data_IF_168886997262
#
_entry.id   IF_168886997262
#
_cell.length_a   1.000
_cell.length_b   1.000
_cell.length_c   1.000
_cell.angle_alpha   90.00
_cell.angle_beta   90.00
_cell.angle_gamma   90.00
#
_symmetry.space_group_name_H-M   'P 1'
#
loop_
_entity.id
_entity.type
_entity.pdbx_description
1 polymer ?
#
# COMPACT_ATOMS: atom_id res chain seq x y z
N UNK A 1 -12.98 -13.24 -10.84
CA UNK A 1 -11.85 -14.45 -11.02
C UNK A 1 -10.29 -14.14 -11.08
N UNK A 2 -9.70 -12.80 -11.49
CA UNK A 2 -8.30 -12.21 -11.24
C UNK A 2 -8.40 -11.19 -10.22
N UNK A 3 -9.47 -10.16 -9.85
CA UNK A 3 -9.75 -9.37 -8.62
C UNK A 3 -10.16 -10.08 -7.43
N UNK A 4 -10.24 -10.94 -7.46
CA UNK A 4 -10.43 -12.35 -6.39
C UNK A 4 -9.04 -12.67 -5.42
N UNK A 5 -7.90 -12.67 -5.85
CA UNK A 5 -6.96 -13.29 -6.35
C UNK A 5 -6.26 -12.17 -5.20
N UNK A 6 -6.09 -10.61 -5.99
CA UNK A 6 -5.94 -9.39 -5.83
C UNK A 6 -6.22 -9.24 -4.20
N UNK A 7 -7.60 -9.24 -3.87
CA UNK A 7 -8.25 -9.09 -2.79
C UNK A 7 -7.55 -10.00 -2.18
N UNK A 8 -7.19 -11.06 -2.17
CA UNK A 8 -6.67 -11.66 -0.81
C UNK A 8 -5.28 -12.18 -0.27
N UNK A 9 -4.64 -11.16 -1.32
CA UNK A 9 -3.12 -11.10 -0.81
C UNK A 9 -2.80 -10.04 -0.13
N UNK A 10 -3.68 -8.74 0.20
CA UNK A 10 -3.52 -8.04 1.21
C UNK A 10 -5.37 -7.19 1.55
N UNK A 11 -5.33 -7.83 2.55
CA UNK A 11 -6.91 -6.90 3.17
C UNK A 11 -6.56 -5.92 3.67
N UNK A 12 -6.21 -4.80 2.77
CA UNK A 12 -6.79 -3.02 2.77
C UNK A 12 -7.67 -2.77 3.44
N UNK A 13 -8.58 -4.04 3.43
CA UNK A 13 -10.08 -3.74 3.97
C UNK A 13 -10.00 -4.11 5.47
N UNK A 14 -9.17 -4.98 6.23
CA UNK A 14 -9.30 -4.89 7.95
C UNK A 14 -8.00 -3.86 8.45
N UNK A 15 -7.15 -3.45 7.28
CA UNK A 15 -5.87 -2.18 8.00
C UNK A 15 -6.96 -1.34 7.43
N UNK A 16 -7.87 -0.53 7.93
CA UNK A 16 -8.40 0.94 6.95
C UNK A 16 -7.84 1.64 6.37
N UNK A 17 -8.17 2.86 6.19
CA UNK A 17 -7.00 3.92 5.82
C UNK A 17 -6.12 4.22 7.35
N UNK A 18 -4.71 5.55 6.88
CA UNK A 18 -4.09 5.38 8.01
C UNK A 18 -4.58 6.36 9.11
N UNK A 19 -5.85 6.96 9.39
CA UNK A 19 -6.11 7.36 10.25
C UNK A 19 -7.08 6.29 11.32
N UNK A 20 -7.64 4.92 10.70
CA UNK A 20 -7.61 3.79 11.43
C UNK A 20 -6.77 2.87 11.82
N UNK A 21 -5.67 3.30 11.15
CA UNK A 21 -4.32 2.28 11.58
C UNK A 21 -3.77 2.83 12.73
N UNK A 22 -3.96 4.28 13.07
CA UNK A 22 -3.23 4.90 14.16
C UNK A 22 -4.29 4.79 15.12
N UNK A 23 -5.95 4.69 14.70
CA UNK A 23 -7.05 3.96 16.00
C UNK A 23 -6.83 2.93 16.34
N UNK A 24 -6.51 1.77 15.32
CA UNK A 24 -6.20 -0.01 16.36
C UNK A 24 -4.50 0.65 16.60
N UNK A 25 -3.51 1.20 16.40
CA UNK A 25 -2.09 1.41 17.11
C UNK A 25 -2.56 1.97 18.27
N UNK A 26 -3.48 2.71 18.74
CA UNK A 26 -3.96 3.21 19.73
C UNK A 26 -4.61 2.18 20.63
N UNK A 27 -5.57 1.38 20.33
CA UNK A 27 -5.86 0.20 21.18
C UNK A 27 -4.93 -1.23 20.99
N UNK A 28 -3.71 -1.16 20.42
CA UNK A 28 -2.95 -2.30 21.08
C UNK A 28 -1.72 -1.44 21.97
N UNK A 29 -2.01 -0.40 22.02
CA UNK A 29 -0.69 0.48 22.85
C UNK A 29 -1.32 0.43 24.44
N UNK A 30 -2.68 0.43 24.23
CA UNK A 30 -3.41 0.29 25.74
C UNK A 30 -3.96 -0.94 25.83
N UNK A 31 -3.62 -2.18 24.67
CA UNK A 31 -3.32 -3.21 25.21
C UNK A 31 -2.22 -3.85 25.74
N UNK A 32 -1.13 -2.87 26.04
CA UNK A 32 0.51 -3.11 25.79
C UNK A 32 1.39 -2.78 25.10
N UNK A 33 2.56 -2.64 25.17
CA UNK A 33 3.68 -2.48 24.08
C UNK A 33 3.98 -3.69 23.48
N UNK A 34 3.84 -4.86 23.83
CA UNK A 34 4.01 -5.95 23.49
C UNK A 34 2.95 -6.31 22.18
N UNK A 35 1.76 -5.67 22.62
CA UNK A 35 0.72 -6.09 21.87
C UNK A 35 1.16 -4.91 20.33
N UNK A 36 1.42 -3.40 20.54
CA UNK A 36 1.93 -2.48 19.77
C UNK A 36 3.24 -3.00 19.07
N UNK A 37 4.29 -3.71 19.69
CA UNK A 37 5.30 -4.45 18.73
C UNK A 37 4.69 -5.48 18.11
N UNK A 38 3.80 -6.45 18.03
CA UNK A 38 3.14 -7.11 17.01
C UNK A 38 2.63 -6.81 16.13
N UNK A 39 1.77 -5.73 16.33
CA UNK A 39 0.99 -4.73 15.29
C UNK A 39 1.90 -4.65 14.13
N UNK A 40 3.14 -3.79 15.04
CA UNK A 40 4.21 -3.00 13.88
C UNK A 40 4.67 -3.98 13.42
N UNK A 41 4.45 -5.16 13.66
CA UNK A 41 5.44 -6.39 12.96
C UNK A 41 4.63 -6.89 11.53
N UNK A 42 3.17 -7.02 12.27
CA UNK A 42 2.56 -7.00 10.91
C UNK A 42 2.30 -6.09 9.57
N UNK A 43 2.42 -4.96 10.36
CA UNK A 43 2.02 -3.82 9.35
C UNK A 43 3.84 -3.97 8.52
N UNK A 44 4.37 -4.20 8.66
CA UNK A 44 5.56 -4.14 7.80
C UNK A 44 6.36 -5.81 7.67
N UNK A 45 5.63 -6.27 7.43
CA UNK A 45 5.66 -7.39 6.61
C UNK A 45 4.68 -7.29 5.64
N UNK A 46 3.38 -6.43 6.06
CA UNK A 46 2.61 -6.20 4.44
C UNK A 46 3.51 -5.15 3.91
N UNK A 47 3.64 -4.37 4.30
CA UNK A 47 4.24 -2.86 3.84
C UNK A 47 5.65 -3.73 2.81
N UNK A 48 6.60 -5.04 3.48
CA UNK A 48 7.53 -5.42 2.53
C UNK A 48 6.67 -6.14 1.65
N UNK A 49 5.28 -6.67 1.54
CA UNK A 49 4.82 -7.93 0.78
C UNK A 49 4.44 -6.72 -0.20
N UNK A 50 3.93 -5.47 -0.20
CA UNK A 50 3.32 -4.28 -1.42
C UNK A 50 4.50 -3.45 -1.87
N UNK A 51 5.03 -3.91 -1.36
CA UNK A 51 6.46 -2.89 -2.44
C UNK A 51 6.83 -3.86 -2.98
N UNK A 52 7.25 -5.26 -3.06
CA UNK A 52 7.52 -6.35 -3.57
C UNK A 52 7.04 -5.97 -4.58
N UNK A 53 5.69 -5.80 -5.20
CA UNK A 53 4.48 -5.77 -6.14
C UNK A 53 5.17 -4.94 -7.37
N UNK A 54 5.08 -5.93 -8.30
CA UNK A 54 5.18 -4.92 -10.12
C UNK A 54 4.49 -3.87 -10.35
N UNK A 55 4.65 -2.57 -9.10
CA UNK A 55 4.12 -0.90 -9.21
C UNK A 55 5.82 -0.31 -9.36
N UNK A 56 5.68 0.52 -10.90
CA UNK A 56 7.14 1.19 -11.23
C UNK A 56 7.93 2.22 -10.02
N UNK A 57 6.99 2.30 -9.19
CA UNK A 57 7.41 3.38 -8.07
C UNK A 57 7.62 2.57 -6.73
N UNK A 58 7.07 1.34 -6.65
CA UNK A 58 8.18 0.29 -5.52
C UNK A 58 9.02 -0.30 -6.25
N UNK A 59 9.61 -1.14 -5.14
CA UNK A 59 11.02 -1.43 -5.03
C UNK A 59 11.00 -3.06 -5.96
N UNK A 60 9.46 -3.58 -6.29
CA UNK A 60 9.08 -4.62 -6.80
C UNK A 60 9.10 -4.24 -8.64
N UNK A 61 8.92 -3.28 -8.63
CA UNK A 61 8.71 -2.44 -10.41
C UNK A 61 10.14 -2.49 -10.45
N UNK A 62 11.46 -1.62 -9.74
CA UNK A 62 12.60 -1.87 -10.21
C UNK A 62 13.23 -3.34 -10.39
N UNK A 63 12.91 -3.98 -9.46
CA UNK A 63 13.07 -5.86 -9.30
C UNK A 63 12.38 -6.11 -11.18
N UNK A 64 11.43 -5.77 -11.51
CA UNK A 64 11.12 -6.35 -12.95
C UNK A 64 11.53 -5.31 -14.23
N UNK A 65 11.81 -4.08 -14.10
CA UNK A 65 12.77 -3.36 -15.07
C UNK A 65 14.39 -4.04 -14.69
N UNK A 66 14.73 -4.24 -13.72
CA UNK A 66 16.24 -5.06 -14.32
C UNK A 66 15.73 -6.73 -14.47
N UNK A 67 15.06 -7.01 -13.79
CA UNK A 67 15.27 -8.88 -14.91
C UNK A 67 14.41 -8.59 -16.77
N UNK A 68 13.59 -7.32 -16.82
CA UNK A 68 13.64 -7.40 -18.18
C UNK A 68 15.08 -6.56 -19.07
N UNK A 69 15.62 -5.83 -17.91
CA UNK A 69 17.09 -5.76 -18.82
C UNK A 69 17.68 -6.58 -18.74
N UNK A 70 18.17 -7.88 -17.77
CA UNK A 70 18.65 -8.69 -17.76
C UNK A 70 17.95 -9.66 -19.11
N UNK A 71 17.18 -9.70 -19.15
CA UNK A 71 16.83 -11.05 -20.05
C UNK A 71 17.16 -10.05 -21.45
N UNK A 72 17.21 -8.71 -21.81
CA UNK A 72 17.17 -7.86 -23.03
C UNK A 72 18.55 -7.65 -23.21
N UNK A 73 19.58 -8.16 -22.27
CA UNK A 73 20.63 -7.85 -22.31
C UNK A 73 21.27 -6.15 -22.56
N UNK A 74 20.60 -5.54 -22.46
CA UNK A 74 20.44 -4.09 -23.19
C UNK A 74 19.26 -2.70 -21.71
N UNK A 75 19.64 -1.43 -21.59
CA UNK A 75 18.65 -0.84 -20.62
C UNK A 75 17.87 -0.23 -21.56
N UNK A 76 16.69 -0.43 -20.51
CA UNK A 76 15.09 0.35 -20.90
C UNK A 76 15.37 1.53 -21.26
N UNK A 77 14.87 2.09 -22.21
CA UNK A 77 14.80 3.33 -22.23
C UNK A 77 14.48 4.39 -21.38
N UNK A 78 14.97 5.51 -20.96
CA UNK A 78 14.51 6.94 -20.28
C UNK A 78 13.07 7.13 -20.48
N UNK A 79 12.45 6.97 -21.17
CA UNK A 79 11.40 7.51 -21.95
C UNK A 79 10.11 6.41 -21.44
N UNK A 80 10.57 5.34 -21.00
CA UNK A 80 9.83 3.93 -20.65
C UNK A 80 9.63 3.78 -18.87
N UNK A 81 10.84 4.42 -19.10
CA UNK A 81 11.23 4.16 -17.09
C UNK A 81 10.12 5.34 -16.67
N UNK A 82 10.29 6.31 -17.27
CA UNK A 82 9.66 7.81 -16.99
C UNK A 82 7.85 7.70 -17.05
N UNK A 83 7.30 7.23 -18.06
CA UNK A 83 6.02 6.90 -18.30
C UNK A 83 5.41 6.28 -17.26
N UNK A 84 6.18 4.79 -16.66
CA UNK A 84 6.00 4.07 -15.77
C UNK A 84 5.94 4.38 -14.38
N UNK A 85 6.72 5.35 -14.01
CA UNK A 85 6.84 5.53 -12.77
C UNK A 85 5.83 7.16 -12.37
N UNK A 86 5.60 7.37 -13.91
CA UNK A 86 4.29 8.90 -13.39
C UNK A 86 3.34 8.39 -13.21
N UNK A 87 2.64 7.17 -14.25
CA UNK A 87 1.69 5.90 -14.48
C UNK A 87 1.34 5.73 -12.69
N UNK A 88 2.67 4.89 -11.84
CA UNK A 88 2.74 4.37 -10.99
C UNK A 88 2.52 5.60 -9.90
N UNK A 89 3.12 6.77 -9.96
CA UNK A 89 2.47 7.89 -9.00
C UNK A 89 1.33 7.95 -8.85
N UNK A 90 0.79 8.17 -10.48
CA UNK A 90 -0.59 8.82 -10.46
C UNK A 90 -2.09 6.94 -9.82
N UNK A 91 -1.29 6.08 -10.28
CA UNK A 91 -1.87 5.29 -9.55
C UNK A 91 -2.17 5.23 -8.03
N UNK A 92 -0.97 5.51 -7.29
CA UNK A 92 -0.93 5.46 -5.77
C UNK A 92 -1.39 6.61 -5.22
N UNK A 93 -0.44 7.39 -6.17
CA UNK A 93 -1.66 9.04 -5.78
C UNK A 93 -3.30 9.44 -5.32
N UNK A 94 -3.74 8.75 -6.72
CA UNK A 94 -5.36 8.23 -6.77
C UNK A 94 -5.54 7.52 -5.91
N UNK A 95 -5.07 6.21 -5.62
CA UNK A 95 -5.71 5.05 -4.53
C UNK A 95 -5.55 5.79 -2.75
N UNK A 96 -3.78 6.59 -2.36
CA UNK A 96 -4.41 7.25 -1.22
C UNK A 96 -4.80 8.29 -1.15
N UNK A 97 -5.70 9.07 -1.95
CA UNK A 97 -6.92 9.99 -2.27
C UNK A 97 -7.79 9.34 -1.93
N UNK A 98 -8.18 8.51 -2.46
CA UNK A 98 -9.37 7.57 -2.36
C UNK A 98 -9.50 7.37 -0.84
N UNK A 99 -8.04 6.49 -0.44
CA UNK A 99 -8.80 5.95 1.11
C UNK A 99 -8.68 7.02 2.24
N UNK A 100 -7.57 8.30 1.85
CA UNK A 100 -7.67 9.34 2.86
C UNK A 100 -9.66 10.00 2.51
N UNK A 101 -9.59 10.01 1.50
CA UNK A 101 -11.60 10.39 1.13
C UNK A 101 -12.19 9.53 2.42
N UNK A 102 -12.45 8.24 2.07
CA UNK A 102 -13.09 7.28 2.74
C UNK A 102 -13.41 7.43 4.08
N UNK A 103 -11.45 7.63 4.63
CA UNK A 103 -11.16 7.54 6.11
C UNK A 103 -12.23 9.04 6.89
N UNK A 104 -11.98 10.00 6.48
CA UNK A 104 -12.30 11.29 6.33
C UNK A 104 -14.07 11.22 6.41
N UNK A 105 -14.71 10.64 5.44
CA UNK A 105 -16.18 10.41 5.05
C UNK A 105 -16.81 9.75 6.57
N UNK A 106 -15.85 8.60 6.75
CA UNK A 106 -16.34 7.47 8.17
C UNK A 106 -16.40 8.44 9.56
N UNK A 107 -15.27 9.39 9.19
CA UNK A 107 -15.40 10.18 10.91
C UNK A 107 -16.35 11.09 10.51
N UNK A 108 -16.36 11.59 9.50
CA UNK A 108 -17.97 13.03 9.54
C UNK A 108 -19.01 11.83 9.75
N UNK A 109 -19.29 10.82 9.95
CA UNK A 109 -20.91 9.85 9.40
C UNK A 109 -20.62 9.25 11.33
N UNK A 110 -19.50 9.57 11.74
CA UNK A 110 -19.84 9.15 13.19
C UNK A 110 -19.66 10.21 13.87
N UNK A 111 -19.91 11.42 14.11
CA UNK A 111 -19.98 13.00 14.22
C UNK A 111 -21.19 13.22 13.99
N UNK A 112 -21.86 13.35 13.16
CA UNK A 112 -23.24 13.35 12.57
C UNK A 112 -23.90 12.45 12.96
N UNK A 113 -23.58 11.20 13.13
CA UNK A 113 -24.60 9.86 13.75
C UNK A 113 -24.68 9.94 15.25
N UNK A 114 -24.04 10.93 16.21
CA UNK A 114 -24.00 10.86 17.31
C UNK A 114 -24.68 11.90 17.85
#
# INVERSE_FOLDING_TARGET
GIVKIVERVVPASELGGPIRIAEIAGQQLEAGWMNLLYFMGLLSVNLGILNLLPIPVLDGGHLVFLSVEGIRGKPLSDRVMEISQKAGIALLGTLMLFVFYNDILRIVQRWMGS
#
